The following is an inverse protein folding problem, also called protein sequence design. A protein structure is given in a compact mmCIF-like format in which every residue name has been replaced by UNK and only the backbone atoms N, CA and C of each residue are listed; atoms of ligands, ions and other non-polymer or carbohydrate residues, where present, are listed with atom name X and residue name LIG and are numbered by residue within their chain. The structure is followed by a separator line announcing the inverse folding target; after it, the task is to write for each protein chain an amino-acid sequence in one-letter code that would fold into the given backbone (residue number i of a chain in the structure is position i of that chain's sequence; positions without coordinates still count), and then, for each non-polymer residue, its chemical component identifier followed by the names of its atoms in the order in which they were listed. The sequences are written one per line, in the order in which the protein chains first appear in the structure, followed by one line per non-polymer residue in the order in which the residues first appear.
data_IF_676062411514
#
_entry.id   IF_676062411514
#
_cell.length_a   1.000
_cell.length_b   1.000
_cell.length_c   1.000
_cell.angle_alpha   90.00
_cell.angle_beta   90.00
_cell.angle_gamma   90.00
#
_symmetry.space_group_name_H-M   'P 1'
#
loop_
_entity.id
_entity.type
_entity.pdbx_description
1 polymer ?
#
# COMPACT_ATOMS: atom_id res chain seq x y z
N UNK A 1 -30.38 51.70 -44.82
CA UNK A 1 -28.97 51.98 -43.31
C UNK A 1 -28.65 50.58 -42.89
N UNK A 2 -27.32 49.84 -43.07
CA UNK A 2 -27.35 48.64 -42.97
C UNK A 2 -26.54 48.91 -41.70
N UNK A 3 -27.27 47.92 -40.47
CA UNK A 3 -26.65 47.63 -38.87
C UNK A 3 -25.49 46.69 -38.91
N UNK A 4 -24.44 47.27 -38.85
CA UNK A 4 -22.69 46.93 -38.99
C UNK A 4 -22.78 46.30 -37.73
N UNK A 5 -22.91 45.26 -37.46
CA UNK A 5 -22.68 44.12 -36.59
C UNK A 5 -21.10 44.00 -36.63
N UNK A 6 -20.62 44.57 -35.34
CA UNK A 6 -19.36 44.60 -35.09
C UNK A 6 -19.00 43.47 -34.09
N UNK A 7 -17.99 42.33 -35.16
CA UNK A 7 -17.41 41.34 -34.24
C UNK A 7 -17.47 41.91 -32.94
N UNK A 8 -17.71 41.15 -31.60
CA UNK A 8 -17.08 41.01 -30.74
C UNK A 8 -15.72 39.93 -29.87
N UNK A 9 -14.60 40.14 -30.21
CA UNK A 9 -13.71 38.74 -30.12
C UNK A 9 -13.92 38.55 -29.10
N UNK A 10 -13.72 39.66 -27.90
CA UNK A 10 -13.55 39.19 -26.20
C UNK A 10 -14.90 38.05 -25.49
N UNK A 11 -16.14 38.03 -26.75
CA UNK A 11 -16.96 36.88 -25.49
C UNK A 11 -16.46 35.67 -26.25
N UNK A 12 -16.18 35.34 -27.74
CA UNK A 12 -15.92 34.43 -28.48
C UNK A 12 -14.41 33.66 -27.23
N UNK A 13 -13.29 34.55 -26.93
CA UNK A 13 -12.39 34.52 -26.35
C UNK A 13 -12.65 34.22 -24.54
N UNK A 14 -13.79 34.67 -24.29
CA UNK A 14 -14.53 34.65 -22.59
C UNK A 14 -15.14 32.30 -23.00
N UNK A 15 -15.85 32.37 -24.10
CA UNK A 15 -16.73 31.18 -24.11
C UNK A 15 -15.98 30.01 -24.79
N UNK A 16 -14.64 30.10 -24.96
CA UNK A 16 -13.80 29.21 -25.28
C UNK A 16 -12.54 28.96 -24.22
N UNK A 17 -12.54 29.89 -23.30
CA UNK A 17 -11.55 29.48 -21.97
C UNK A 17 -12.81 28.89 -21.09
N UNK A 18 -14.51 29.17 -20.94
CA UNK A 18 -14.98 28.70 -20.26
C UNK A 18 -15.07 27.57 -20.44
N UNK A 19 -15.33 26.95 -21.84
CA UNK A 19 -15.27 25.32 -22.51
C UNK A 19 -14.14 24.67 -22.05
N UNK A 20 -12.92 25.11 -21.75
CA UNK A 20 -11.82 24.50 -22.28
C UNK A 20 -11.53 24.11 -20.55
N UNK A 21 -12.52 25.00 -18.75
CA UNK A 21 -12.13 24.47 -18.12
C UNK A 21 -13.45 23.15 -17.81
N UNK A 22 -14.69 23.42 -18.41
CA UNK A 22 -15.06 22.42 -18.22
C UNK A 22 -14.56 21.24 -18.60
N UNK A 23 -13.87 21.24 -19.77
CA UNK A 23 -13.55 19.73 -20.41
C UNK A 23 -11.83 19.45 -19.98
N UNK A 24 -11.91 20.29 -18.36
CA UNK A 24 -10.79 19.75 -18.06
C UNK A 24 -10.98 18.36 -16.94
N UNK A 25 -9.88 17.43 -16.84
CA UNK A 25 -10.36 16.22 -16.36
C UNK A 25 -9.91 16.45 -14.69
N UNK A 26 -11.56 16.60 -13.99
CA UNK A 26 -11.37 16.80 -12.89
C UNK A 26 -10.43 14.60 -12.19
N UNK A 27 -9.12 15.26 -12.12
CA UNK A 27 -8.61 14.74 -11.37
C UNK A 27 -8.70 14.33 -9.64
N UNK A 28 -10.05 13.64 -9.56
CA UNK A 28 -9.95 12.81 -8.60
C UNK A 28 -9.32 12.10 -8.15
N UNK A 29 -8.13 12.80 -7.20
CA UNK A 29 -7.37 11.49 -6.36
C UNK A 29 -8.34 10.56 -5.30
N UNK A 30 -7.94 10.00 -5.51
CA UNK A 30 -8.61 8.72 -4.45
C UNK A 30 -7.94 9.11 -3.83
N UNK A 31 -8.20 8.82 -2.24
CA UNK A 31 -7.87 8.40 -1.54
C UNK A 31 -6.67 7.36 -1.59
N UNK A 32 -5.70 7.67 -1.00
CA UNK A 32 -4.68 6.20 -1.42
C UNK A 32 -5.45 5.06 -0.30
N UNK A 33 -5.90 4.49 -0.92
CA UNK A 33 -6.69 2.68 0.01
C UNK A 33 -5.16 2.45 1.10
N UNK A 34 -6.13 2.20 2.09
CA UNK A 34 -4.94 1.77 3.15
C UNK A 34 -4.20 0.09 2.44
N UNK A 35 -2.75 0.37 2.13
CA UNK A 35 -2.17 -1.20 1.63
C UNK A 35 -2.42 -1.83 2.61
N UNK A 36 -2.30 -2.97 1.88
CA UNK A 36 -2.24 -4.07 3.01
C UNK A 36 -0.82 -4.68 3.63
N UNK A 37 -0.87 -5.02 4.55
CA UNK A 37 0.43 -5.14 5.16
C UNK A 37 0.83 -6.60 5.89
N UNK A 38 1.77 -7.16 5.51
CA UNK A 38 1.71 -8.77 5.01
C UNK A 38 3.16 -9.23 5.67
N UNK A 39 2.65 -9.58 6.96
CA UNK A 39 3.87 -10.22 7.25
C UNK A 39 4.71 -11.40 6.43
N UNK A 40 5.53 -11.33 6.49
CA UNK A 40 6.78 -12.86 6.51
C UNK A 40 7.97 -13.35 7.33
N UNK A 41 7.87 -14.67 7.21
CA UNK A 41 8.74 -15.09 8.35
C UNK A 41 10.39 -15.69 7.68
N UNK A 42 10.40 -15.66 6.67
CA UNK A 42 11.83 -16.07 5.80
C UNK A 42 11.84 -15.67 4.19
N UNK A 43 13.13 -15.45 3.53
CA UNK A 43 13.39 -14.88 3.04
C UNK A 43 12.74 -15.68 1.38
N UNK A 44 12.75 -16.92 1.12
CA UNK A 44 11.68 -17.48 0.09
C UNK A 44 10.26 -16.31 0.25
N UNK A 45 9.37 -16.59 1.10
CA UNK A 45 8.07 -16.04 1.41
C UNK A 45 8.16 -14.30 0.95
N UNK A 46 9.57 -13.43 1.19
CA UNK A 46 9.79 -12.45 0.97
C UNK A 46 9.27 -12.41 -0.73
N UNK A 47 10.27 -12.84 -1.68
CA UNK A 47 10.20 -13.16 -2.66
C UNK A 47 8.63 -13.67 -3.54
N UNK A 48 7.98 -14.77 -3.00
CA UNK A 48 6.58 -15.51 -3.59
C UNK A 48 5.64 -14.12 -2.77
N UNK A 49 5.85 -13.51 -1.75
CA UNK A 49 4.40 -12.89 -1.65
C UNK A 49 4.49 -11.18 -2.38
N UNK A 50 5.75 -10.78 -2.47
CA UNK A 50 6.31 -9.67 -3.57
C UNK A 50 5.92 -9.66 -4.95
N UNK A 51 6.55 -10.69 -5.62
CA UNK A 51 6.04 -10.82 -6.79
C UNK A 51 4.76 -10.93 -6.93
N UNK A 52 3.68 -11.81 -6.12
CA UNK A 52 2.28 -11.77 -6.33
C UNK A 52 1.60 -10.50 -6.28
N UNK A 53 2.04 -9.48 -4.86
CA UNK A 53 1.32 -8.29 -5.11
C UNK A 53 1.56 -7.14 -5.52
N UNK A 54 2.64 -7.11 -6.13
CA UNK A 54 3.67 -6.53 -6.77
C UNK A 54 3.63 -4.60 -5.83
N UNK A 55 3.07 -3.78 -6.80
CA UNK A 55 2.83 -2.33 -6.10
C UNK A 55 1.51 -2.29 -5.06
N UNK A 56 0.87 -3.42 -5.15
CA UNK A 56 -0.86 -3.10 -4.08
C UNK A 56 -0.80 -3.33 -2.86
N UNK A 57 -0.08 -3.93 -2.38
CA UNK A 57 0.70 -4.11 -0.56
C UNK A 57 2.15 -3.85 -0.06
N UNK A 58 2.03 -4.14 1.24
CA UNK A 58 3.65 -3.84 1.98
C UNK A 58 3.93 -5.37 2.11
N UNK A 59 5.14 -5.63 2.06
CA UNK A 59 5.83 -6.88 2.35
C UNK A 59 6.51 -6.51 3.40
N UNK A 60 6.87 -7.06 4.80
CA UNK A 60 6.82 -6.83 5.76
C UNK A 60 7.81 -8.26 6.48
N UNK A 61 8.96 -7.94 6.77
CA UNK A 61 9.82 -9.13 7.21
C UNK A 61 9.37 -9.21 9.00
N UNK A 62 9.16 -10.34 9.31
CA UNK A 62 8.75 -10.11 10.79
C UNK A 62 10.28 -10.21 11.65
N UNK A 63 11.28 -10.78 10.93
CA UNK A 63 12.76 -10.83 11.50
C UNK A 63 13.45 -9.78 11.04
N UNK A 64 14.36 -8.79 11.00
CA UNK A 64 15.47 -7.99 10.61
C UNK A 64 16.36 -8.90 9.65
N UNK A 65 16.66 -8.43 8.32
CA UNK A 65 17.17 -8.89 7.78
C UNK A 65 19.12 -9.16 8.05
N UNK A 66 19.04 -10.29 7.83
CA UNK A 66 21.02 -10.42 8.44
C UNK A 66 20.86 -11.30 9.76
N UNK A 67 19.57 -11.82 10.43
CA UNK A 67 19.70 -12.79 11.08
C UNK A 67 19.26 -14.10 10.46
N UNK A 68 20.03 -15.32 11.37
CA UNK A 68 19.48 -16.35 11.33
C UNK A 68 18.47 -17.13 11.95
N UNK A 69 17.60 -17.31 11.12
CA UNK A 69 15.88 -17.57 11.20
C UNK A 69 15.98 -19.03 12.12
N UNK A 70 16.69 -19.55 12.02
CA UNK A 70 16.97 -21.53 13.02
C UNK A 70 17.57 -21.08 14.34
N UNK A 71 18.15 -19.85 14.69
CA UNK A 71 19.21 -18.95 16.08
C UNK A 71 18.14 -18.27 16.26
N UNK A 72 17.18 -17.25 15.84
CA UNK A 72 16.54 -16.08 16.06
C UNK A 72 15.67 -16.21 17.61
N UNK A 73 15.88 -15.68 18.52
CA UNK A 73 14.62 -15.28 19.50
C UNK A 73 14.22 -14.24 19.64
N UNK A 74 12.66 -14.42 19.50
CA UNK A 74 12.04 -13.15 19.46
C UNK A 74 12.30 -11.92 20.64
N UNK A 75 11.72 -10.87 19.78
CA UNK A 75 12.33 -9.78 20.41
C UNK A 75 11.11 -8.77 21.12
N UNK A 76 10.95 -8.02 21.91
CA UNK A 76 9.38 -7.33 22.46
C UNK A 76 9.49 -6.04 20.91
N UNK A 77 10.24 -5.90 20.66
CA UNK A 77 10.20 -4.88 19.49
C UNK A 77 9.18 -5.72 18.16
N UNK A 78 9.69 -6.88 17.70
CA UNK A 78 9.12 -7.42 16.68
C UNK A 78 7.83 -7.83 16.89
N UNK A 79 7.91 -8.89 18.01
CA UNK A 79 6.52 -8.70 18.72
C UNK A 79 5.20 -7.60 18.44
N UNK A 80 5.55 -6.76 18.51
CA UNK A 80 4.90 -5.29 18.73
C UNK A 80 4.59 -5.01 17.33
N UNK A 81 5.30 -5.29 16.67
CA UNK A 81 5.52 -4.93 14.86
C UNK A 81 4.32 -5.97 14.37
N UNK A 82 3.43 -7.06 15.04
CA UNK A 82 2.75 -7.75 14.45
C UNK A 82 1.55 -7.04 14.49
N UNK A 83 1.44 -6.30 15.75
CA UNK A 83 -0.06 -5.47 15.54
C UNK A 83 -0.23 -4.66 14.72
N UNK A 84 0.77 -4.43 13.63
CA UNK A 84 0.78 -3.27 13.11
C UNK A 84 0.86 -4.24 11.55
N UNK A 85 0.30 -5.36 11.26
CA UNK A 85 0.20 -6.32 10.11
C UNK A 85 -1.34 -6.49 10.17
N UNK A 86 -1.80 -6.67 8.52
CA UNK A 86 -3.06 -7.16 8.39
C UNK A 86 -3.14 -8.48 8.55
N UNK A 87 -2.54 -9.70 7.41
CA UNK A 87 -2.20 -10.88 7.56
C UNK A 87 -0.75 -11.42 7.77
N UNK A 88 -0.47 -12.98 8.24
CA UNK A 88 0.93 -13.22 8.17
C UNK A 88 1.05 -14.06 6.78
N UNK A 89 2.33 -14.82 6.51
CA UNK A 89 1.99 -15.81 5.68
C UNK A 89 3.70 -16.70 6.28
N UNK A 90 3.24 -17.92 6.48
CA UNK A 90 3.86 -18.48 7.62
C UNK A 90 4.43 -20.08 6.92
N UNK A 91 5.53 -20.38 6.79
CA UNK A 91 5.60 -21.72 6.15
C UNK A 91 5.08 -22.58 6.86
N UNK A 92 4.82 -22.88 8.12
CA UNK A 92 3.82 -24.11 9.05
C UNK A 92 3.87 -24.91 9.05
N UNK A 93 5.06 -25.77 8.68
CA UNK A 93 6.08 -27.18 8.74
C UNK A 93 6.73 -27.50 9.16
N UNK A 94 7.62 -26.24 10.66
CA UNK A 94 8.55 -26.46 11.18
C UNK A 94 9.23 -25.52 11.20
N UNK A 95 9.56 -24.68 9.97
CA UNK A 95 10.74 -23.65 10.09
C UNK A 95 10.61 -22.43 10.24
N UNK A 96 9.55 -21.90 10.86
CA UNK A 96 9.33 -21.23 11.58
C UNK A 96 8.62 -20.84 12.53
N UNK A 97 8.59 -21.70 13.59
CA UNK A 97 7.85 -21.92 14.58
C UNK A 97 7.93 -20.46 15.92
N UNK A 98 9.04 -20.09 15.76
CA UNK A 98 9.89 -18.48 16.29
C UNK A 98 8.55 -17.71 16.02
N UNK A 99 7.65 -17.67 14.64
CA UNK A 99 6.49 -16.79 14.42
C UNK A 99 5.42 -17.28 14.96
N UNK A 100 5.13 -18.40 15.57
CA UNK A 100 3.93 -18.80 16.24
C UNK A 100 4.09 -18.18 17.56
N UNK A 101 5.07 -18.38 17.84
CA UNK A 101 5.20 -17.81 19.66
C UNK A 101 5.35 -16.35 19.58
N UNK A 102 5.66 -15.83 18.39
CA UNK A 102 5.58 -14.24 18.61
C UNK A 102 4.09 -13.88 18.56
N UNK A 103 3.17 -14.37 17.31
CA UNK A 103 1.65 -14.31 17.43
C UNK A 103 1.40 -14.63 18.54
N UNK A 104 1.60 -15.43 18.95
CA UNK A 104 0.77 -15.57 20.61
C UNK A 104 0.73 -14.90 21.40
N UNK A 105 2.23 -14.28 21.54
CA UNK A 105 2.56 -13.31 22.78
C UNK A 105 2.05 -11.70 21.99
N UNK A 106 1.69 -11.14 20.94
CA UNK A 106 1.19 -10.02 20.21
C UNK A 106 0.20 -9.63 20.87
N UNK A 107 -0.13 -8.78 20.61
CA UNK A 107 -1.31 -7.95 20.99
C UNK A 107 -2.60 -8.36 19.85
N UNK A 108 -2.44 -8.90 18.87
CA UNK A 108 -3.36 -9.85 17.84
C UNK A 108 -3.02 -11.18 17.34
N UNK A 109 -3.00 -12.25 18.29
CA UNK A 109 -3.27 -13.20 18.52
C UNK A 109 -3.66 -14.67 17.45
N UNK A 110 -4.84 -13.96 17.19
CA UNK A 110 -5.91 -14.28 15.74
C UNK A 110 -5.52 -13.62 14.60
N UNK A 111 -4.38 -12.83 14.22
CA UNK A 111 -4.20 -12.03 12.71
C UNK A 111 -4.24 -12.84 11.90
#
# INVERSE_FOLDING_TARGET
MPISFKRRPFLRALLLSLFAVVLAPSSYAADPAKRLRIGITLHPYYSYVSNIVGNKADVVPLIPAGFNPHAYEPRAEDIKRIGSLDVIVLNGVGHDDFADRMIAASETPNI
#
